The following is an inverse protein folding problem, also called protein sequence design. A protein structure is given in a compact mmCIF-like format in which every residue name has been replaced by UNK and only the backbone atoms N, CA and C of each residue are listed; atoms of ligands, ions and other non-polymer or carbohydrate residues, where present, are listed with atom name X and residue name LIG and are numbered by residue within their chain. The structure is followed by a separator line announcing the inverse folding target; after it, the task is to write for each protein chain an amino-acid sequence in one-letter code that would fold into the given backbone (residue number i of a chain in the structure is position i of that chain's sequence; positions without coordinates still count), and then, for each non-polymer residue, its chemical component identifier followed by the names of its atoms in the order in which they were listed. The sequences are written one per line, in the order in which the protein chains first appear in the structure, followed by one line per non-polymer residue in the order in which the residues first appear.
data_IF_655211675747
#
_entry.id   IF_655211675747
#
_cell.length_a   1.000
_cell.length_b   1.000
_cell.length_c   1.000
_cell.angle_alpha   90.00
_cell.angle_beta   90.00
_cell.angle_gamma   90.00
#
_symmetry.space_group_name_H-M   'P 1'
#
loop_
_entity.id
_entity.type
_entity.pdbx_description
1 polymer ?
#
# COMPACT_ATOMS: atom_id res chain seq x y z
N UNK A 1 -25.09 -18.30 16.97
CA UNK A 1 -25.35 -17.77 15.98
C UNK A 1 -25.22 -17.86 14.57
N UNK A 2 -25.51 -17.65 13.32
CA UNK A 2 -24.97 -17.86 12.03
C UNK A 2 -24.72 -16.83 11.37
N UNK A 3 -23.17 -16.84 11.41
CA UNK A 3 -22.86 -15.42 10.57
C UNK A 3 -22.86 -15.33 9.33
N UNK A 4 -23.83 -15.57 8.76
CA UNK A 4 -24.21 -16.00 6.93
C UNK A 4 -24.35 -14.82 5.91
N UNK A 5 -23.71 -13.59 6.52
CA UNK A 5 -23.69 -12.60 5.64
C UNK A 5 -22.26 -12.16 5.80
N UNK A 6 -21.16 -12.69 6.91
CA UNK A 6 -19.63 -12.24 7.18
C UNK A 6 -19.36 -12.98 5.77
N UNK A 7 -18.25 -11.55 5.07
CA UNK A 7 -17.34 -11.59 4.19
C UNK A 7 -16.13 -11.52 4.64
N UNK A 8 -15.82 -10.39 5.40
CA UNK A 8 -14.01 -10.36 5.72
C UNK A 8 -14.57 -10.42 7.18
N UNK A 9 -13.35 -11.48 7.51
CA UNK A 9 -12.77 -11.28 9.28
C UNK A 9 -11.27 -10.66 9.25
N UNK A 10 -11.42 -9.50 10.04
CA UNK A 10 -9.86 -8.73 10.54
C UNK A 10 -9.92 -9.24 11.83
N UNK A 11 -8.74 -10.13 12.17
CA UNK A 11 -8.04 -9.88 13.52
C UNK A 11 -6.62 -9.64 13.87
N UNK A 12 -6.59 -8.92 12.42
CA UNK A 12 -4.74 -8.89 12.54
C UNK A 12 -4.61 -8.13 13.70
N UNK A 13 -3.12 -8.04 14.19
CA UNK A 13 -2.40 -7.28 15.37
C UNK A 13 -3.12 -7.66 16.55
N UNK A 14 -3.33 -8.82 16.76
CA UNK A 14 -3.80 -9.10 18.25
C UNK A 14 -2.89 -9.62 18.65
N UNK A 15 -3.15 -10.77 19.81
CA UNK A 15 -1.99 -11.58 20.71
C UNK A 15 -2.66 -13.15 20.63
N UNK A 16 -3.37 -13.15 19.43
CA UNK A 16 -3.99 -14.69 19.03
C UNK A 16 -2.57 -15.82 18.48
N UNK A 17 -2.66 -16.38 19.73
CA UNK A 17 -1.36 -18.20 19.59
C UNK A 17 -2.31 -19.52 18.61
N UNK A 18 -3.80 -19.12 18.74
CA UNK A 18 -4.30 -19.56 17.69
C UNK A 18 -5.56 -19.33 16.84
N UNK A 19 -6.22 -19.72 15.49
CA UNK A 19 -7.40 -19.45 15.92
C UNK A 19 -8.44 -20.98 15.28
N UNK A 20 -9.79 -20.86 15.00
CA UNK A 20 -10.76 -21.97 15.30
C UNK A 20 -10.81 -22.60 14.03
N UNK A 21 -10.79 -23.72 13.77
CA UNK A 21 -11.23 -24.50 12.67
C UNK A 21 -13.01 -23.83 12.08
N UNK A 22 -13.60 -23.28 13.42
CA UNK A 22 -14.80 -22.65 12.66
C UNK A 22 -15.11 -21.66 11.64
N UNK A 23 -14.34 -20.93 11.25
CA UNK A 23 -14.50 -19.92 10.35
C UNK A 23 -14.72 -21.16 9.16
N UNK A 24 -13.78 -22.16 8.62
CA UNK A 24 -14.20 -22.84 7.90
C UNK A 24 -15.90 -23.06 7.47
N UNK A 25 -16.67 -22.75 8.27
CA UNK A 25 -18.21 -23.46 8.34
C UNK A 25 -18.95 -21.84 7.70
N UNK A 26 -17.97 -20.74 7.76
CA UNK A 26 -19.00 -19.82 7.10
C UNK A 26 -19.05 -19.31 5.82
N UNK A 27 -20.37 -19.42 5.27
CA UNK A 27 -20.80 -19.88 3.85
C UNK A 27 -20.04 -19.17 2.90
N UNK A 28 -20.31 -17.35 3.72
CA UNK A 28 -19.30 -16.60 2.81
C UNK A 28 -18.42 -15.89 2.80
N UNK A 29 -17.67 -16.46 3.75
CA UNK A 29 -16.12 -16.18 4.45
C UNK A 29 -15.43 -15.93 3.26
N UNK A 30 -14.96 -14.66 2.30
CA UNK A 30 -14.30 -14.69 1.40
C UNK A 30 -12.77 -14.02 1.82
N UNK A 31 -12.20 -13.59 2.93
CA UNK A 31 -11.32 -13.12 3.67
C UNK A 31 -11.21 -12.95 4.80
N UNK A 32 -10.02 -13.79 5.48
CA UNK A 32 -9.70 -14.15 6.80
C UNK A 32 -8.10 -13.49 6.93
N UNK A 33 -7.86 -12.41 7.49
CA UNK A 33 -6.84 -11.12 7.89
C UNK A 33 -6.37 -11.57 9.21
N UNK A 34 -5.08 -12.21 9.43
CA UNK A 34 -4.70 -12.63 10.51
C UNK A 34 -3.07 -12.05 11.08
N UNK A 35 -2.52 -11.26 10.43
CA UNK A 35 -1.12 -10.86 10.16
C UNK A 35 -0.90 -10.55 11.85
N UNK A 36 0.70 -10.06 11.99
CA UNK A 36 1.00 -9.46 12.81
C UNK A 36 0.35 -10.68 14.49
N UNK A 37 0.09 -11.10 14.51
CA UNK A 37 -0.58 -12.21 15.47
C UNK A 37 0.74 -13.33 16.46
N UNK A 38 0.08 -14.19 16.79
CA UNK A 38 0.91 -15.54 17.60
C UNK A 38 0.85 -16.89 17.23
N UNK A 39 0.27 -16.77 16.27
CA UNK A 39 -0.50 -18.22 15.66
C UNK A 39 0.67 -18.82 14.89
N UNK A 40 1.09 -19.84 15.57
CA UNK A 40 1.92 -20.88 15.59
C UNK A 40 1.44 -22.56 14.40
N UNK A 41 0.10 -22.14 13.99
CA UNK A 41 -0.40 -23.03 12.82
C UNK A 41 -1.73 -22.25 12.65
N UNK A 42 -1.92 -23.33 11.09
CA UNK A 42 -3.74 -22.33 10.47
C UNK A 42 -4.29 -23.86 10.66
N UNK A 43 -5.35 -23.48 10.85
CA UNK A 43 -6.51 -24.77 11.12
C UNK A 43 -6.92 -24.79 9.92
N UNK A 44 -7.28 -26.31 10.44
CA UNK A 44 -8.43 -27.08 9.21
C UNK A 44 -9.53 -25.65 8.24
N UNK A 45 -9.16 -25.55 7.39
CA UNK A 45 -10.14 -24.41 6.55
C UNK A 45 -10.34 -25.15 4.96
N UNK A 46 -10.15 -26.99 5.19
CA UNK A 46 -10.52 -27.22 3.80
C UNK A 46 -12.06 -27.50 3.73
N UNK A 47 -13.24 -27.13 4.50
CA UNK A 47 -14.43 -27.01 4.40
C UNK A 47 -15.35 -25.58 3.57
N UNK A 48 -13.79 -24.76 3.81
CA UNK A 48 -14.79 -23.27 3.44
C UNK A 48 -15.06 -23.33 2.21
N UNK A 49 -16.04 -22.85 1.48
CA UNK A 49 -16.92 -22.96 0.18
C UNK A 49 -16.00 -21.47 -0.33
N UNK A 50 -15.85 -20.33 -0.07
CA UNK A 50 -16.04 -19.11 -0.41
C UNK A 50 -14.53 -18.15 -0.30
N UNK A 51 -13.44 -18.69 0.88
CA UNK A 51 -12.34 -18.26 1.40
C UNK A 51 -11.56 -18.34 0.27
N UNK A 52 -11.25 -16.99 -0.03
CA UNK A 52 -10.24 -16.69 -1.73
C UNK A 52 -8.88 -16.81 -1.17
N UNK A 53 -8.67 -15.74 0.51
CA UNK A 53 -7.55 -14.71 0.69
C UNK A 53 -7.66 -15.02 2.26
N UNK A 54 -6.42 -16.07 2.40
CA UNK A 54 -5.55 -15.57 3.75
C UNK A 54 -4.64 -15.49 4.18
N UNK A 55 -4.30 -13.84 4.80
CA UNK A 55 -3.19 -13.79 5.13
C UNK A 55 -3.00 -14.15 6.92
N UNK A 56 -1.82 -14.88 7.02
CA UNK A 56 -1.57 -14.88 8.30
C UNK A 56 0.04 -14.79 8.29
N UNK A 57 0.44 -13.63 7.80
CA UNK A 57 1.71 -13.07 7.91
C UNK A 57 2.14 -12.69 9.06
N UNK A 58 3.81 -12.27 9.98
CA UNK A 58 4.22 -11.90 10.88
C UNK A 58 3.52 -12.39 11.74
N UNK A 59 3.62 -13.90 11.81
CA UNK A 59 2.91 -15.38 13.25
C UNK A 59 4.08 -15.66 13.09
N UNK A 60 4.05 -16.69 14.01
CA UNK A 60 5.01 -18.21 14.84
C UNK A 60 4.97 -19.04 14.07
N UNK A 61 4.43 -19.40 12.95
CA UNK A 61 4.29 -20.63 11.87
C UNK A 61 5.62 -21.09 11.43
N UNK A 62 5.86 -22.50 12.06
CA UNK A 62 6.91 -22.88 11.85
C UNK A 62 6.88 -24.04 10.93
N UNK A 63 6.32 -24.25 10.06
CA UNK A 63 5.39 -25.56 9.46
C UNK A 63 4.40 -25.33 8.55
N UNK A 64 4.68 -25.31 6.67
CA UNK A 64 2.74 -25.55 6.57
C UNK A 64 3.22 -27.18 5.81
N UNK A 65 2.62 -28.00 6.79
CA UNK A 65 2.75 -29.39 5.94
C UNK A 65 1.42 -28.91 4.83
N UNK A 66 2.04 -28.97 3.47
CA UNK A 66 1.16 -28.95 2.10
C UNK A 66 0.21 -30.27 1.87
N UNK A 67 0.00 -31.40 2.90
CA UNK A 67 -1.44 -31.50 2.68
C UNK A 67 -2.59 -30.98 4.01
N UNK A 68 -1.99 -30.25 4.18
CA UNK A 68 -2.78 -29.12 4.77
C UNK A 68 -3.94 -28.52 3.80
N UNK A 69 -5.43 -29.38 3.99
CA UNK A 69 -6.61 -28.43 4.61
C UNK A 69 -6.47 -27.10 4.12
N UNK A 70 -6.21 -26.56 3.24
CA UNK A 70 -6.57 -25.46 2.69
C UNK A 70 -8.15 -25.64 2.15
N UNK A 71 -8.74 -23.78 1.78
CA UNK A 71 -10.00 -24.13 1.28
C UNK A 71 -9.70 -24.46 -0.50
N UNK A 72 -10.86 -24.72 -0.93
CA UNK A 72 -10.56 -25.12 -2.31
C UNK A 72 -10.36 -24.00 -3.22
N UNK A 73 -10.99 -22.70 -2.67
CA UNK A 73 -11.33 -21.94 -3.37
C UNK A 73 -10.08 -20.66 -3.06
N UNK A 74 -9.29 -21.29 -2.23
CA UNK A 74 -8.19 -19.79 -1.61
C UNK A 74 -6.90 -19.37 -3.08
N UNK A 75 -7.36 -18.21 -3.16
CA UNK A 75 -6.03 -17.93 -4.75
C UNK A 75 -5.06 -17.33 -4.11
N UNK A 76 -5.23 -16.87 -2.70
CA UNK A 76 -4.22 -15.98 -2.22
C UNK A 76 -3.67 -16.42 -0.35
N UNK A 77 -2.45 -16.67 0.06
CA UNK A 77 -2.05 -17.19 0.92
C UNK A 77 -0.95 -16.78 0.97
N UNK A 78 -0.72 -15.50 2.07
CA UNK A 78 0.31 -14.54 2.75
C UNK A 78 0.82 -15.16 3.69
N UNK A 79 2.00 -15.95 3.76
CA UNK A 79 2.94 -16.52 4.71
C UNK A 79 4.07 -15.60 5.22
N UNK A 80 4.46 -14.28 4.46
CA UNK A 80 5.52 -13.59 5.26
C UNK A 80 5.99 -13.29 6.15
N UNK A 81 7.13 -12.70 6.76
CA UNK A 81 7.23 -12.51 8.26
C UNK A 81 7.49 -13.85 8.90
N UNK A 82 6.58 -15.06 8.95
CA UNK A 82 7.00 -16.06 9.81
C UNK A 82 8.46 -16.46 10.10
N UNK A 83 9.35 -16.18 10.97
CA UNK A 83 10.68 -15.81 10.62
C UNK A 83 11.32 -17.58 10.63
N UNK A 84 10.56 -18.53 11.67
CA UNK A 84 10.41 -19.79 11.80
C UNK A 84 9.93 -20.80 10.64
N UNK A 85 9.36 -20.06 9.70
CA UNK A 85 8.71 -21.14 8.65
C UNK A 85 9.95 -21.69 7.80
N UNK A 86 9.71 -23.27 7.72
CA UNK A 86 10.64 -23.54 6.80
C UNK A 86 9.15 -23.92 5.93
N UNK A 87 9.38 -23.86 4.75
CA UNK A 87 9.00 -24.33 3.61
C UNK A 87 9.96 -25.20 2.89
N UNK A 88 9.45 -26.26 2.87
CA UNK A 88 10.41 -27.43 2.10
C UNK A 88 9.35 -27.51 0.26
N UNK A 89 10.48 -26.94 -0.24
CA UNK A 89 9.77 -26.78 -2.12
C UNK A 89 9.36 -27.93 -2.52
N UNK A 90 9.93 -29.09 -1.98
CA UNK A 90 9.62 -30.39 -2.57
C UNK A 90 8.46 -31.14 -1.97
N UNK A 91 8.14 -30.29 -0.92
CA UNK A 91 6.78 -30.97 -0.15
C UNK A 91 5.36 -30.24 -1.08
N UNK A 92 6.11 -28.63 -1.32
CA UNK A 92 5.00 -27.87 -1.60
C UNK A 92 4.52 -28.42 -3.81
N UNK A 93 4.33 -29.97 -4.07
CA UNK A 93 3.66 -30.19 -4.94
C UNK A 93 2.15 -30.25 -4.65
N UNK A 94 1.31 -29.40 -5.84
CA UNK A 94 0.16 -29.61 -5.65
C UNK A 94 -0.24 -31.00 -6.06
N UNK A 95 -0.74 -32.18 -5.22
CA UNK A 95 -0.94 -33.50 -5.75
C UNK A 95 -2.61 -32.95 -6.25
N UNK A 96 -2.76 -32.19 -7.52
CA UNK A 96 -3.61 -32.71 -8.00
C UNK A 96 -3.60 -31.66 -9.57
N UNK A 97 -4.05 -32.43 -10.54
CA UNK A 97 -4.08 -31.70 -11.85
C UNK A 97 -5.05 -30.87 -12.02
N UNK A 98 -4.06 -29.40 -12.35
CA UNK A 98 -4.77 -28.45 -12.69
C UNK A 98 -4.73 -27.23 -11.96
N UNK A 99 -4.19 -27.24 -10.84
CA UNK A 99 -3.76 -26.10 -9.49
C UNK A 99 -2.17 -26.13 -9.71
N UNK A 100 -1.57 -24.67 -10.26
CA UNK A 100 -0.68 -24.19 -9.84
C UNK A 100 -0.45 -23.04 -9.29
N UNK A 101 0.04 -23.80 -7.56
CA UNK A 101 0.68 -22.97 -6.65
C UNK A 101 1.64 -22.46 -6.87
N UNK A 102 1.62 -21.31 -7.41
CA UNK A 102 2.33 -20.46 -7.65
C UNK A 102 2.96 -19.67 -6.20
N UNK A 103 4.30 -20.06 -5.54
CA UNK A 103 4.87 -19.82 -4.17
C UNK A 103 5.82 -18.74 -4.43
N UNK A 104 4.99 -17.44 -4.42
CA UNK A 104 5.76 -16.15 -4.39
C UNK A 104 7.41 -15.71 -3.52
N UNK A 105 8.08 -15.93 -3.20
CA UNK A 105 8.79 -15.28 -2.45
C UNK A 105 9.00 -13.98 -2.17
N UNK A 106 8.14 -12.94 -1.81
CA UNK A 106 8.17 -11.99 -1.16
C UNK A 106 9.65 -11.12 -0.45
N UNK A 107 9.71 -12.18 0.34
CA UNK A 107 11.02 -11.98 0.83
C UNK A 107 12.49 -12.08 0.11
N UNK A 108 12.62 -12.39 -0.59
CA UNK A 108 13.60 -12.36 -1.27
C UNK A 108 13.95 -11.35 -2.60
N UNK A 109 12.87 -11.81 -3.05
CA UNK A 109 12.62 -11.09 -4.40
C UNK A 109 12.59 -9.44 -4.15
N UNK A 110 12.37 -8.71 -2.98
CA UNK A 110 12.59 -7.43 -2.24
C UNK A 110 13.68 -7.01 -2.25
N UNK A 111 15.08 -7.53 -3.11
CA UNK A 111 16.35 -6.91 -2.81
C UNK A 111 16.23 -5.81 -4.49
N UNK A 112 16.10 -4.62 -5.14
CA UNK A 112 16.68 -4.05 -5.61
C UNK A 112 17.94 -3.03 -5.73
N UNK A 113 19.40 -3.90 -6.07
CA UNK A 113 20.26 -3.35 -5.66
C UNK A 113 20.01 -2.49 -4.19
N UNK A 114 21.20 -1.63 -3.93
CA UNK A 114 21.03 -1.30 -2.46
C UNK A 114 20.33 -1.33 -1.41
N UNK A 115 18.74 -1.64 -1.90
CA UNK A 115 17.60 -1.09 -1.25
C UNK A 115 16.99 -2.41 -1.19
N UNK A 116 16.33 -2.39 -0.29
CA UNK A 116 15.19 -3.34 0.23
C UNK A 116 13.84 -2.41 0.45
N UNK A 117 12.69 -3.35 -0.13
CA UNK A 117 11.55 -2.37 0.00
C UNK A 117 10.31 -3.64 0.08
N UNK A 118 9.10 -3.20 0.45
CA UNK A 118 8.28 -3.89 1.17
C UNK A 118 7.08 -2.95 0.88
N UNK A 119 5.33 -3.37 0.69
CA UNK A 119 4.35 -2.78 1.25
C UNK A 119 3.11 -3.79 1.27
N UNK A 120 2.65 -3.37 2.26
CA UNK A 120 0.96 -3.78 2.50
C UNK A 120 0.13 -2.62 1.93
N UNK A 121 -1.27 -3.86 1.45
CA UNK A 121 -2.25 -3.12 0.72
C UNK A 121 -3.92 -3.54 0.84
N UNK A 122 -4.70 -2.87 1.62
CA UNK A 122 -5.62 -2.83 1.97
C UNK A 122 -6.53 -2.58 1.77
N UNK A 123 -7.77 -2.76 0.43
CA UNK A 123 -9.16 -2.17 0.61
C UNK A 123 -10.14 -1.66 1.01
N UNK A 124 -9.82 -1.96 2.82
CA UNK A 124 -10.84 -0.93 4.12
C UNK A 124 -12.06 -1.50 3.41
N UNK A 125 -13.12 -0.64 3.79
CA UNK A 125 -14.54 -0.60 3.70
C UNK A 125 -15.02 -0.53 1.87
N UNK A 126 -13.77 -0.42 1.15
CA UNK A 126 -13.87 -0.52 -0.18
C UNK A 126 -14.24 -1.92 -0.65
N UNK A 127 -14.76 -1.95 -2.21
CA UNK A 127 -15.15 -2.88 -3.00
C UNK A 127 -14.07 -3.38 -3.80
N UNK A 128 -12.66 -2.96 -4.05
CA UNK A 128 -12.17 -2.97 -4.63
C UNK A 128 -11.27 -1.75 -4.32
N UNK A 129 -9.76 -2.61 -4.31
CA UNK A 129 -8.28 -1.93 -4.30
C UNK A 129 -8.06 -1.37 -6.10
N UNK A 130 -8.48 -0.15 -5.22
CA UNK A 130 -7.85 1.07 -6.37
C UNK A 130 -6.29 2.22 -6.22
N UNK A 131 -5.28 0.99 -5.53
CA UNK A 131 -3.94 1.64 -5.35
C UNK A 131 -3.37 0.41 -6.06
N UNK A 132 -2.40 1.40 -6.56
CA UNK A 132 -0.81 0.40 -7.33
C UNK A 132 0.30 0.92 -7.23
N UNK A 133 1.41 0.07 -7.00
CA UNK A 133 2.99 0.38 -6.37
C UNK A 133 3.49 0.72 -8.63
N UNK A 134 4.71 0.99 -8.33
CA UNK A 134 5.51 1.09 -9.47
C UNK A 134 6.85 0.57 -8.60
N UNK A 135 7.23 -0.57 -9.14
CA UNK A 135 8.09 -0.87 -8.98
C UNK A 135 9.08 -1.14 -9.66
N UNK A 136 10.90 -1.28 -9.26
CA UNK A 136 11.86 -0.68 -10.16
C UNK A 136 11.94 -1.99 -11.31
N UNK A 137 11.84 -2.02 -12.35
CA UNK A 137 12.16 -2.98 -13.49
C UNK A 137 13.85 -3.29 -13.46
N UNK A 138 14.24 -4.18 -13.95
CA UNK A 138 15.70 -4.69 -14.03
C UNK A 138 16.52 -3.44 -14.68
N UNK A 139 15.97 -3.03 -15.77
CA UNK A 139 17.03 -1.37 -15.95
C UNK A 139 16.56 -0.31 -15.34
N UNK A 140 16.02 0.16 -14.38
CA UNK A 140 15.24 1.31 -13.63
C UNK A 140 15.24 1.03 -12.15
N UNK A 141 16.72 0.25 -11.45
CA UNK A 141 16.48 -0.05 -9.88
C UNK A 141 16.24 0.87 -9.30
N UNK A 142 15.79 2.47 -9.58
CA UNK A 142 16.16 3.83 -8.72
C UNK A 142 14.64 4.41 -8.68
N UNK A 143 13.56 3.69 -9.30
CA UNK A 143 12.20 4.29 -9.57
C UNK A 143 11.17 3.36 -8.55
N UNK A 144 10.27 4.31 -7.85
CA UNK A 144 9.26 3.52 -6.63
C UNK A 144 8.45 4.46 -7.16
N UNK A 145 7.26 4.00 -7.08
CA UNK A 145 6.38 5.01 -6.72
C UNK A 145 5.06 3.99 -6.31
N UNK A 146 4.05 5.51 -6.17
CA UNK A 146 2.40 5.01 -5.20
C UNK A 146 1.64 5.19 -6.41
N UNK A 147 0.38 5.06 -6.92
CA UNK A 147 -0.73 5.94 -7.50
C UNK A 147 -2.26 5.23 -6.42
N UNK A 148 -2.32 6.30 -6.10
CA UNK A 148 -3.98 5.67 -5.64
C UNK A 148 -5.26 6.80 -6.55
N UNK A 149 -6.09 5.64 -6.61
CA UNK A 149 -6.38 5.93 -8.00
C UNK A 149 -8.02 6.28 -6.78
N UNK A 150 -8.41 6.22 -5.79
CA UNK A 150 -9.62 6.64 -5.34
C UNK A 150 -10.31 5.82 -5.33
N UNK A 151 -11.54 5.81 -5.90
CA UNK A 151 -12.74 5.39 -6.49
C UNK A 151 -12.56 4.55 -7.63
N UNK A 152 -10.99 4.74 -8.27
CA UNK A 152 -10.86 4.78 -10.11
C UNK A 152 -10.03 3.46 -9.71
N UNK A 153 -9.90 2.33 -11.11
CA UNK A 153 -9.13 0.95 -10.89
C UNK A 153 -8.17 1.41 -12.30
N UNK A 154 -8.10 2.15 -13.17
CA UNK A 154 -7.34 2.37 -14.13
C UNK A 154 -6.15 3.27 -14.07
N UNK A 155 -5.00 2.59 -14.56
CA UNK A 155 -3.56 2.97 -13.84
C UNK A 155 -2.71 3.30 -15.23
N UNK A 156 -1.63 4.03 -14.87
CA UNK A 156 -1.07 4.25 -16.51
C UNK A 156 0.67 3.93 -15.84
N UNK A 157 1.10 3.19 -17.16
CA UNK A 157 2.19 2.80 -17.24
C UNK A 157 3.30 3.47 -18.40
N UNK A 158 4.53 4.19 -17.53
CA UNK A 158 5.62 4.16 -18.29
C UNK A 158 6.58 5.20 -17.29
N UNK A 159 7.72 5.01 -17.79
CA UNK A 159 8.95 6.30 -17.67
C UNK A 159 9.76 7.05 -18.72
N UNK A 160 9.32 8.18 -18.33
CA UNK A 160 9.95 9.63 -19.12
C UNK A 160 9.96 10.53 -17.95
N UNK A 161 10.87 11.36 -17.68
CA UNK A 161 10.89 12.27 -16.93
C UNK A 161 9.78 12.68 -15.92
N UNK A 162 10.77 12.08 -14.42
CA UNK A 162 9.21 11.80 -13.45
C UNK A 162 7.84 13.35 -13.26
N UNK A 163 8.03 14.31 -14.04
CA UNK A 163 6.70 15.11 -14.42
C UNK A 163 6.05 15.17 -15.51
N UNK A 164 6.44 14.44 -16.59
CA UNK A 164 5.89 13.98 -17.78
C UNK A 164 5.08 12.83 -17.49
N UNK A 165 6.01 11.60 -16.27
CA UNK A 165 5.18 10.82 -16.52
C UNK A 165 3.94 10.92 -15.80
N UNK A 166 3.64 11.69 -15.10
CA UNK A 166 2.69 12.61 -14.25
C UNK A 166 1.45 13.17 -15.22
N UNK A 167 2.15 14.06 -16.49
CA UNK A 167 1.40 14.34 -17.13
C UNK A 167 0.81 13.73 -18.21
N UNK A 168 1.48 12.49 -18.22
CA UNK A 168 0.42 11.65 -19.63
C UNK A 168 -0.18 10.58 -18.86
N UNK A 169 0.25 10.38 -17.51
CA UNK A 169 -1.35 9.66 -16.80
C UNK A 169 -2.17 10.85 -16.51
N UNK A 170 -2.38 12.14 -16.46
CA UNK A 170 -3.56 12.96 -16.69
C UNK A 170 -4.13 13.19 -17.58
N UNK A 171 -3.35 13.20 -18.75
CA UNK A 171 -3.91 12.77 -20.29
C UNK A 171 -4.73 11.82 -20.40
N UNK A 172 -3.61 10.24 -19.73
CA UNK A 172 -4.26 8.76 -20.55
C UNK A 172 -6.08 9.01 -19.59
N UNK A 173 -5.93 9.37 -18.84
CA UNK A 173 -7.62 9.27 -17.37
C UNK A 173 -7.97 9.97 -18.49
N UNK A 174 -8.01 11.43 -18.77
CA UNK A 174 -8.94 12.09 -19.29
C UNK A 174 -9.45 11.56 -20.50
N UNK A 175 -8.67 10.82 -21.42
CA UNK A 175 -8.53 9.68 -22.12
C UNK A 175 -10.08 9.02 -21.91
N UNK A 176 -9.68 7.87 -20.92
CA UNK A 176 -10.76 7.09 -20.27
C UNK A 176 -11.92 7.49 -19.43
N UNK A 177 -12.17 8.12 -19.10
CA UNK A 177 -12.96 9.08 -18.76
C UNK A 177 -12.76 9.99 -18.17
N UNK A 178 -13.96 11.51 -18.20
CA UNK A 178 -13.24 12.97 -17.65
C UNK A 178 -13.23 12.98 -15.47
N UNK A 179 -14.61 11.89 -15.77
CA UNK A 179 -14.75 11.99 -14.24
C UNK A 179 -13.75 11.02 -12.89
N UNK A 180 -12.76 10.52 -14.22
CA UNK A 180 -11.50 9.74 -13.14
C UNK A 180 -10.65 10.46 -13.00
N UNK A 181 -9.91 10.05 -12.11
CA UNK A 181 -9.02 11.00 -10.45
C UNK A 181 -8.14 9.90 -9.98
N UNK A 182 -6.73 10.58 -9.79
CA UNK A 182 -5.82 9.81 -9.10
C UNK A 182 -5.08 10.54 -8.22
N UNK A 183 -4.51 10.14 -7.32
CA UNK A 183 -3.35 11.02 -6.72
C UNK A 183 -1.91 9.98 -6.71
N UNK A 184 -0.95 10.19 -7.07
CA UNK A 184 0.70 9.78 -7.86
C UNK A 184 1.41 10.40 -6.78
N UNK A 185 2.51 9.46 -6.83
CA UNK A 185 3.83 10.10 -5.97
C UNK A 185 5.19 9.00 -6.42
N UNK A 186 5.84 9.70 -7.69
CA UNK A 186 6.89 8.94 -7.79
C UNK A 186 8.22 9.38 -6.91
N UNK A 187 8.86 8.43 -6.87
CA UNK A 187 10.31 8.92 -6.15
C UNK A 187 11.56 8.04 -6.59
N UNK A 188 12.43 8.88 -6.88
CA UNK A 188 13.12 8.49 -7.77
C UNK A 188 14.43 8.51 -6.33
N UNK A 189 15.67 7.91 -6.56
CA UNK A 189 16.89 7.75 -5.87
C UNK A 189 18.11 7.09 -6.36
N UNK A 190 18.74 8.72 -6.62
CA UNK A 190 19.78 8.56 -7.17
C UNK A 190 20.92 7.96 -6.18
N UNK A 191 22.44 8.42 -6.15
CA UNK A 191 23.25 7.76 -5.44
C UNK A 191 23.17 8.86 -3.93
N UNK A 192 23.44 10.17 -4.35
CA UNK A 192 23.36 11.25 -3.64
C UNK A 192 22.45 12.31 -3.35
N UNK A 193 20.84 12.23 -3.79
CA UNK A 193 20.01 12.64 -4.03
C UNK A 193 18.54 11.98 -3.72
N UNK A 194 17.81 12.30 -3.21
CA UNK A 194 16.47 11.41 -3.40
C UNK A 194 14.98 12.46 -4.23
N UNK A 195 15.19 12.42 -5.34
CA UNK A 195 14.11 13.08 -6.08
C UNK A 195 12.66 12.42 -6.22
N UNK A 196 11.68 13.88 -5.83
CA UNK A 196 10.44 12.73 -5.64
C UNK A 196 9.16 14.15 -6.32
N UNK A 197 7.94 13.60 -7.25
CA UNK A 197 7.41 13.85 -7.91
C UNK A 197 6.10 13.85 -7.28
N UNK A 198 5.16 14.51 -7.16
CA UNK A 198 3.55 14.50 -6.29
C UNK A 198 2.56 15.22 -7.10
N UNK A 199 1.62 14.41 -7.50
CA UNK A 199 0.49 15.15 -7.92
C UNK A 199 -0.61 14.00 -6.96
N UNK A 200 -1.35 15.42 -6.00
CA UNK A 200 -2.44 14.88 -5.23
C UNK A 200 -2.33 14.59 -4.08
N UNK A 201 -2.64 13.58 -3.05
CA UNK A 201 -3.06 13.77 -1.66
C UNK A 201 -2.25 12.28 -1.09
N UNK A 202 -0.92 11.91 -2.01
CA UNK A 202 -0.51 10.74 -0.96
C UNK A 202 1.15 11.76 -0.51
N UNK A 203 1.41 10.95 0.97
CA UNK A 203 2.53 11.85 1.61
C UNK A 203 3.79 10.56 1.43
N UNK A 204 5.08 11.36 2.06
CA UNK A 204 6.42 10.55 2.26
C UNK A 204 6.65 10.99 3.24
N UNK A 205 7.68 9.96 3.58
CA UNK A 205 7.90 10.97 5.00
C UNK A 205 10.10 9.83 5.36
N UNK A 206 10.58 10.87 5.10
CA UNK A 206 12.11 10.54 5.08
C UNK A 206 12.63 10.41 6.58
N UNK A 207 12.90 8.89 7.37
CA UNK A 207 13.63 9.17 8.43
C UNK A 207 14.81 8.98 8.42
N UNK A 208 15.33 10.03 9.35
CA UNK A 208 16.81 10.44 9.07
C UNK A 208 17.33 10.64 10.94
N UNK A 209 18.26 9.82 11.66
CA UNK A 209 18.56 9.45 12.69
C UNK A 209 17.77 9.53 13.32
N UNK A 210 16.48 8.49 13.20
CA UNK A 210 15.26 8.33 14.22
C UNK A 210 14.26 9.73 14.03
N UNK A 211 14.45 10.93 13.13
CA UNK A 211 13.46 11.78 13.17
C UNK A 211 13.08 11.98 11.59
N UNK A 212 11.24 12.22 12.08
CA UNK A 212 10.24 12.25 10.58
C UNK A 212 10.77 13.31 10.20
N UNK A 213 11.54 13.46 8.70
CA UNK A 213 11.35 14.46 7.59
C UNK A 213 9.88 14.06 6.86
N UNK A 214 9.32 15.23 6.76
CA UNK A 214 8.01 15.35 5.90
C UNK A 214 8.38 15.79 4.51
N UNK A 215 8.82 14.85 3.72
CA UNK A 215 8.71 15.67 2.54
C UNK A 215 7.79 16.04 1.48
N UNK A 216 6.48 16.27 2.43
CA UNK A 216 5.44 16.81 2.11
C UNK A 216 4.35 17.52 2.58
N UNK A 217 4.97 18.29 3.66
CA UNK A 217 4.51 19.09 4.84
C UNK A 217 2.90 19.50 4.30
N UNK A 218 2.93 20.35 2.84
CA UNK A 218 2.13 21.14 2.97
C UNK A 218 0.90 20.30 1.81
N UNK A 219 0.99 19.39 1.38
CA UNK A 219 0.11 18.88 0.60
C UNK A 219 -0.62 17.80 1.03
N UNK A 220 -0.32 16.88 2.58
CA UNK A 220 -0.91 15.91 3.18
C UNK A 220 -2.18 16.75 4.08
N UNK A 221 -2.46 17.87 4.67
CA UNK A 221 -2.95 18.84 4.73
C UNK A 221 -4.20 18.81 4.37
N UNK A 222 -5.69 18.83 4.52
CA UNK A 222 -6.82 17.99 4.32
C UNK A 222 -7.42 19.83 3.95
N UNK A 223 -6.51 21.04 4.24
CA UNK A 223 -7.26 22.03 3.77
C UNK A 223 -6.75 22.84 2.77
N UNK A 224 -7.70 23.20 2.07
CA UNK A 224 -7.03 24.07 1.24
C UNK A 224 -6.58 25.28 1.58
N UNK A 225 -5.44 25.87 1.18
CA UNK A 225 -4.98 26.53 1.97
C UNK A 225 -5.48 27.86 1.65
N UNK A 226 -5.82 29.23 2.21
CA UNK A 226 -6.42 30.50 2.01
C UNK A 226 -6.04 30.50 0.20
N UNK A 227 -4.89 30.79 0.33
CA UNK A 227 -4.49 31.83 -1.29
C UNK A 227 -5.09 30.96 -2.27
N UNK A 228 -5.05 29.01 -2.13
CA UNK A 228 -5.62 28.40 -2.96
C UNK A 228 -7.35 28.65 -2.76
N UNK A 229 -8.10 28.50 -1.80
CA UNK A 229 -9.20 28.92 -1.39
C UNK A 229 -9.67 30.23 -2.11
N UNK A 230 -9.04 31.62 -1.86
CA UNK A 230 -9.57 32.68 -2.82
C UNK A 230 -9.09 32.69 -4.23
N UNK A 231 -8.12 31.71 -4.83
CA UNK A 231 -8.12 31.20 -6.37
C UNK A 231 -9.39 31.04 -6.61
N UNK A 232 -9.68 29.90 -6.08
CA UNK A 232 -11.29 28.74 -6.40
C UNK A 232 -11.84 29.60 -6.22
N UNK A 233 -12.42 30.50 -5.31
CA UNK A 233 -13.40 31.24 -5.50
C UNK A 233 -13.62 32.74 -6.48
N UNK A 234 -12.29 33.42 -6.60
CA UNK A 234 -12.32 33.81 -8.29
C UNK A 234 -12.65 33.21 -8.96
N UNK A 235 -12.45 32.14 -9.71
CA UNK A 235 -12.66 31.18 -10.76
C UNK A 235 -14.26 30.87 -10.62
N UNK A 236 -15.11 30.99 -9.37
CA UNK A 236 -16.50 30.81 -9.48
C UNK A 236 -16.69 28.96 -9.57
N UNK A 237 -15.63 28.31 -8.34
CA UNK A 237 -15.52 26.97 -8.19
C UNK A 237 -16.10 26.87 -6.70
N UNK A 238 -17.24 25.85 -6.50
CA UNK A 238 -18.03 25.66 -5.55
C UNK A 238 -17.41 24.89 -4.43
N UNK A 239 -17.14 24.91 -3.35
CA UNK A 239 -16.71 24.09 -2.27
C UNK A 239 -17.13 23.88 -0.83
N UNK A 240 -17.50 22.62 -0.61
CA UNK A 240 -17.96 22.22 0.06
C UNK A 240 -17.67 22.16 1.45
N UNK A 241 -18.21 21.76 2.85
CA UNK A 241 -18.04 22.12 4.05
C UNK A 241 -16.65 21.25 4.12
N UNK A 242 -16.17 20.03 3.40
CA UNK A 242 -15.70 19.10 3.70
C UNK A 242 -14.37 19.18 2.54
N UNK A 243 -14.67 20.27 2.41
CA UNK A 243 -13.28 21.16 1.30
C UNK A 243 -12.87 19.94 -0.03
N UNK A 244 -14.20 19.82 -0.20
CA UNK A 244 -14.29 19.10 -1.63
C UNK A 244 -14.47 20.64 -2.96
N UNK A 245 -13.88 20.59 -3.98
CA UNK A 245 -13.85 21.06 -5.01
C UNK A 245 -15.28 20.26 -5.74
N UNK A 246 -16.00 20.89 -6.00
CA UNK A 246 -17.17 21.16 -6.87
C UNK A 246 -18.19 19.78 -5.89
N UNK A 247 -17.74 19.37 -5.10
CA UNK A 247 -18.33 18.64 -4.26
C UNK A 247 -17.63 16.96 -4.69
N UNK A 248 -16.50 16.61 -5.06
CA UNK A 248 -16.53 15.77 -5.95
C UNK A 248 -14.63 15.73 -5.95
N UNK A 249 -13.70 16.53 -5.29
CA UNK A 249 -12.30 16.33 -5.81
C UNK A 249 -11.02 17.19 -4.45
N UNK A 250 -10.62 16.50 -3.42
CA UNK A 250 -10.57 16.91 -2.49
C UNK A 250 -8.79 17.70 -2.82
N UNK A 251 -8.39 17.72 -3.84
CA UNK A 251 -7.52 18.72 -4.18
C UNK A 251 -7.13 19.10 -5.69
N UNK A 252 -6.49 21.05 -5.80
CA UNK A 252 -6.70 21.10 -7.13
C UNK A 252 -5.57 20.76 -7.71
N UNK A 253 -4.40 19.32 -7.31
CA UNK A 253 -3.60 19.06 -8.16
C UNK A 253 -3.85 17.55 -8.44
N UNK A 254 -4.81 17.18 -8.50
CA UNK A 254 -4.99 15.80 -8.67
C UNK A 254 -4.80 15.55 -10.23
N UNK A 255 -3.99 14.02 -10.59
CA UNK A 255 -4.26 13.66 -12.12
C UNK A 255 -5.70 13.16 -12.36
N UNK A 256 -6.46 13.11 -13.68
CA UNK A 256 -7.82 13.71 -13.98
C UNK A 256 -8.45 14.81 -13.75
N UNK A 257 -9.50 14.20 -13.71
CA UNK A 257 -10.80 15.03 -13.18
C UNK A 257 -11.07 16.02 -14.13
N UNK A 258 -10.72 15.80 -15.55
CA UNK A 258 -10.48 16.65 -16.68
C UNK A 258 -11.80 17.82 -16.89
N UNK A 259 -13.12 17.55 -16.27
CA UNK A 259 -13.87 18.27 -16.28
C UNK A 259 -13.97 19.13 -14.94
N UNK A 260 -13.30 19.10 -14.40
CA UNK A 260 -13.18 19.78 -13.30
C UNK A 260 -12.29 21.42 -13.69
N UNK A 261 -11.55 21.04 -15.30
CA UNK A 261 -10.72 22.28 -15.33
C UNK A 261 -11.14 23.84 -15.53
N UNK A 262 -10.69 24.45 -15.23
CA UNK A 262 -9.73 25.17 -14.74
C UNK A 262 -8.90 24.55 -13.58
N UNK A 263 -10.32 24.10 -12.08
CA UNK A 263 -10.12 24.48 -11.36
C UNK A 263 -8.76 23.27 -10.45
N UNK A 264 -9.16 21.85 -11.29
CA UNK A 264 -7.80 21.58 -10.88
C UNK A 264 -7.49 20.93 -12.67
N UNK A 265 -5.99 20.41 -11.99
CA UNK A 265 -4.76 20.77 -12.88
C UNK A 265 -3.92 20.16 -12.40
N UNK A 266 -3.40 18.74 -12.78
CA UNK A 266 -1.95 18.35 -12.39
C UNK A 266 -0.77 19.38 -12.52
N UNK A 267 -0.37 20.05 -11.23
CA UNK A 267 0.86 20.61 -11.32
C UNK A 267 1.49 19.71 -10.02
N UNK A 268 2.85 18.88 -10.92
CA UNK A 268 3.62 18.02 -10.10
C UNK A 268 4.69 18.41 -9.29
N UNK A 269 4.23 18.86 -7.85
CA UNK A 269 5.82 19.49 -7.11
C UNK A 269 6.75 18.41 -7.11
N UNK A 270 7.93 19.50 -7.28
CA UNK A 270 8.90 18.39 -7.21
C UNK A 270 10.00 18.52 -6.25
N UNK A 271 10.42 17.82 -5.42
CA UNK A 271 11.21 17.89 -4.20
C UNK A 271 12.27 17.31 -4.28
N UNK A 272 13.72 17.86 -3.75
CA UNK A 272 14.70 16.92 -3.87
C UNK A 272 15.77 17.46 -2.55
N UNK A 273 16.04 16.65 -2.18
CA UNK A 273 16.37 15.85 -1.10
C UNK A 273 18.13 15.59 -0.60
N UNK A 274 18.99 15.95 -0.46
CA UNK A 274 20.32 14.91 -0.49
C UNK A 274 20.40 14.18 0.58
N UNK A 275 20.88 12.88 0.16
CA UNK A 275 20.76 11.80 1.12
C UNK A 275 21.76 11.80 1.66
N UNK A 276 21.49 11.45 2.87
CA UNK A 276 22.99 11.49 3.51
C UNK A 276 23.35 9.88 4.66
N UNK A 277 24.53 9.51 5.33
CA UNK A 277 24.60 8.37 6.16
C UNK A 277 23.45 7.94 7.10
N UNK A 278 22.77 8.90 7.69
CA UNK A 278 22.04 8.72 8.74
C UNK A 278 20.69 8.32 8.28
N UNK A 279 19.87 8.27 6.92
CA UNK A 279 19.12 7.90 6.55
C UNK A 279 18.91 6.90 5.90
N UNK A 280 17.87 6.17 7.19
CA UNK A 280 17.65 4.41 7.33
C UNK A 280 15.81 3.91 6.58
N UNK A 281 15.11 4.60 6.18
CA UNK A 281 14.30 4.34 5.25
C UNK A 281 13.04 5.71 4.88
N UNK A 282 12.47 5.43 3.86
CA UNK A 282 11.25 6.58 3.60
C UNK A 282 10.22 5.28 3.78
N UNK A 283 9.25 6.19 4.52
CA UNK A 283 7.83 5.88 4.06
C UNK A 283 6.82 6.78 3.53
N UNK A 284 6.29 5.77 2.29
CA UNK A 284 5.43 6.36 1.54
C UNK A 284 4.02 6.15 1.77
N UNK A 285 2.96 6.77 1.76
CA UNK A 285 1.36 6.35 2.47
C UNK A 285 0.22 7.11 1.14
N UNK A 286 -1.15 6.92 1.44
CA UNK A 286 -1.96 7.44 0.81
C UNK A 286 -2.46 8.42 2.05
N UNK A 287 -3.31 9.80 1.76
CA UNK A 287 -3.77 10.40 2.99
C UNK A 287 -4.74 9.42 3.89
N UNK A 288 -5.05 8.58 3.88
CA UNK A 288 -5.57 7.82 4.74
C UNK A 288 -4.95 7.06 6.19
N UNK A 289 -3.50 7.48 5.69
CA UNK A 289 -2.82 6.75 7.19
C UNK A 289 -2.37 8.11 7.87
N UNK A 290 -2.06 8.96 7.23
CA UNK A 290 -1.06 10.04 7.59
C UNK A 290 -2.56 10.72 8.08
N UNK A 291 -3.75 10.76 8.25
CA UNK A 291 -4.94 11.23 8.59
C UNK A 291 -5.41 10.33 10.30
N UNK A 292 -4.52 9.42 10.44
CA UNK A 292 -4.32 8.98 12.22
C UNK A 292 -3.29 8.91 12.81
N UNK A 293 -2.11 9.17 11.23
CA UNK A 293 -0.68 8.24 12.77
C UNK A 293 -0.01 9.58 11.85
N UNK A 294 0.84 10.82 13.14
CA UNK A 294 1.71 11.35 12.52
C UNK A 294 3.36 10.91 11.65
N UNK A 295 3.52 11.72 10.99
CA UNK A 295 5.20 11.52 10.56
C UNK A 295 5.93 10.49 11.50
N UNK A 296 6.05 11.54 12.76
CA UNK A 296 6.97 10.61 13.47
C UNK A 296 6.68 9.36 14.66
N UNK A 297 5.24 9.66 14.44
CA UNK A 297 4.81 8.40 15.44
C UNK A 297 4.84 7.36 13.95
N UNK A 298 5.01 7.36 12.85
CA UNK A 298 4.95 6.23 11.76
C UNK A 298 6.59 6.06 11.59
N UNK A 299 7.27 6.89 12.10
CA UNK A 299 8.98 6.26 12.28
C UNK A 299 9.37 5.61 13.65
N UNK A 300 8.99 6.03 14.78
CA UNK A 300 8.40 5.42 15.83
C UNK A 300 8.43 3.76 16.10
N UNK A 301 7.29 3.47 15.20
CA UNK A 301 6.49 2.35 15.59
C UNK A 301 7.49 1.42 14.64
N UNK A 302 8.23 1.87 13.68
CA UNK A 302 8.39 0.86 12.30
C UNK A 302 10.27 0.83 12.41
N UNK A 303 10.91 1.64 12.87
CA UNK A 303 12.14 1.96 13.14
C UNK A 303 12.86 0.48 13.71
N UNK A 304 12.52 -0.10 14.68
CA UNK A 304 12.98 -1.12 15.65
C UNK A 304 13.13 -2.28 14.21
N UNK A 305 11.97 -2.83 13.03
CA UNK A 305 11.58 -3.43 12.58
C UNK A 305 12.35 -3.96 11.52
N UNK A 306 12.90 -4.86 10.98
CA UNK A 306 14.65 -4.82 9.88
C UNK A 306 13.51 -4.93 8.83
N UNK A 307 13.21 -5.95 8.19
CA UNK A 307 12.22 -6.22 7.55
C UNK A 307 11.03 -5.30 6.94
N UNK A 308 11.05 -4.41 5.77
CA UNK A 308 10.52 -3.47 5.05
C UNK A 308 8.95 -3.84 4.72
N UNK A 309 8.64 -5.10 4.67
CA UNK A 309 7.32 -5.80 4.49
C UNK A 309 6.66 -5.68 5.93
N UNK A 310 7.49 -6.19 7.02
CA UNK A 310 7.00 -6.21 8.60
C UNK A 310 6.44 -5.24 8.43
N UNK A 311 7.35 -3.67 8.74
CA UNK A 311 7.19 -2.32 8.29
C UNK A 311 5.82 -1.94 8.35
N UNK A 312 5.68 -1.99 6.91
CA UNK A 312 4.43 -2.17 5.91
C UNK A 312 3.33 -2.66 6.78
N UNK A 313 3.21 -3.54 6.99
CA UNK A 313 2.31 -4.02 7.53
C UNK A 313 1.54 -3.89 9.08
N UNK A 314 2.93 -3.34 9.82
CA UNK A 314 3.09 -2.78 11.22
C UNK A 314 2.01 -1.49 10.87
N UNK A 315 2.39 -0.59 9.84
CA UNK A 315 1.92 0.33 10.23
C UNK A 315 0.22 0.10 9.57
N UNK A 316 0.00 -0.90 8.95
CA UNK A 316 -1.49 -0.72 8.24
C UNK A 316 -2.61 -1.09 8.69
N UNK A 317 -2.03 -2.11 10.19
CA UNK A 317 -3.39 -1.92 10.99
C UNK A 317 -3.76 -0.88 12.11
N UNK A 318 -2.65 0.32 12.41
CA UNK A 318 -3.48 1.30 13.24
C UNK A 318 -4.09 1.96 12.30
N UNK A 319 -4.72 1.84 10.71
CA UNK A 319 -5.19 2.41 9.83
C UNK A 319 -6.12 1.48 9.02
N UNK A 320 -7.73 1.84 9.55
CA UNK A 320 -8.72 0.81 8.96
C UNK A 320 -8.81 1.19 7.72
N UNK A 321 -8.13 1.87 6.61
CA UNK A 321 -7.87 2.22 5.36
C UNK A 321 -6.90 2.58 5.07
N UNK A 322 -5.62 1.96 4.95
CA UNK A 322 -4.53 2.34 4.40
C UNK A 322 -4.14 1.34 3.40
N UNK A 323 -3.38 2.20 2.11
CA UNK A 323 -2.07 1.19 1.56
C UNK A 323 -0.76 2.04 2.16
N UNK A 324 0.23 1.11 2.21
CA UNK A 324 1.08 1.49 2.80
C UNK A 324 2.73 0.87 1.64
N UNK A 325 3.13 2.14 1.28
CA UNK A 325 4.97 1.84 0.61
C UNK A 325 5.76 2.18 1.24
N UNK A 326 6.66 0.75 1.72
CA UNK A 326 8.03 0.91 2.56
C UNK A 326 8.83 0.96 1.89
N UNK A 327 9.92 1.86 1.76
CA UNK A 327 11.53 1.69 0.77
C UNK A 327 12.31 1.49 2.87
N UNK A 328 13.22 0.95 2.51
CA UNK A 328 14.22 0.90 3.50
C UNK A 328 15.49 0.80 2.80
N UNK A 329 16.12 1.92 2.69
CA UNK A 329 17.58 1.96 2.59
C UNK A 329 18.60 0.29 3.11
N UNK A 330 19.23 0.31 2.76
CA UNK A 330 20.32 -0.88 2.97
C UNK A 330 21.57 -0.11 3.25
N UNK A 331 21.97 0.49 3.56
CA UNK A 331 22.99 1.09 3.97
C UNK A 331 24.43 -0.19 4.49
N UNK A 332 24.85 -0.57 3.31
CA UNK A 332 26.32 -1.27 3.42
C UNK A 332 27.10 -0.26 4.39
N UNK A 333 27.47 -0.86 5.26
CA UNK A 333 28.31 -0.50 6.28
C UNK A 333 29.80 -0.74 5.48
#
# INVERSE_FOLDING_TARGET
MRLTSLEEVNLSANRLSSISSAFALLPNLQILRLHSNRITSIPDLSNSQSLYLLDVSNNDIENVNTDMCMARTLKHLDLTCNLALRVNTSTLRPKKKGRLVSVVDVGSESMSGPFQYGFSETSGQKNKLCIRQIRPRNDNRHVFGMIDGGSNDETVSGVESLKMALIKAHEHLGQLGERLGASALLLYVSHDELLCAISGQIGAVLCRNGNALDLTDDMISSEICDEQYQKLRRDNVTITQDNLIEGICPSMRSLGFSFLYPAVLPNPTKITVPLLDTDEFIIIASKALWKFVSPQRSVDLIRAIRNPQMAAKKLQVRSLISFIYMLRFVIDL
#
